data_IF_813541080788
#
_entry.id   IF_813541080788
#
_cell.length_a   1.000
_cell.length_b   1.000
_cell.length_c   1.000
_cell.angle_alpha   90.00
_cell.angle_beta   90.00
_cell.angle_gamma   90.00
#
_symmetry.space_group_name_H-M   'P 1'
#
loop_
_entity.id
_entity.type
_entity.pdbx_description
1 polymer ?
#
# COMPACT_ATOMS: atom_id res chain seq x y z
N UNK A 1 10.21 44.67 23.13
CA UNK A 1 10.43 43.20 23.49
C UNK A 1 11.95 43.14 23.42
N UNK A 2 12.46 43.11 24.60
CA UNK A 2 13.81 42.80 24.66
C UNK A 2 14.52 41.76 23.81
N UNK A 3 15.67 42.43 23.36
CA UNK A 3 16.41 41.56 22.56
C UNK A 3 17.80 41.03 23.74
N UNK A 4 17.46 40.36 24.35
CA UNK A 4 18.01 39.16 25.28
C UNK A 4 19.14 38.36 24.11
N UNK A 5 20.44 38.59 23.81
CA UNK A 5 21.33 37.35 22.62
C UNK A 5 21.48 36.50 23.88
N UNK A 6 20.30 35.68 25.14
CA UNK A 6 20.44 34.43 25.55
C UNK A 6 20.95 33.45 24.66
N UNK A 7 22.36 33.10 24.59
CA UNK A 7 23.24 31.77 24.39
C UNK A 7 21.50 30.68 24.61
N UNK A 8 22.07 29.88 23.75
CA UNK A 8 21.00 28.59 23.79
C UNK A 8 21.62 27.21 25.50
N UNK A 9 22.72 27.56 26.02
CA UNK A 9 22.66 27.09 26.75
C UNK A 9 21.96 27.75 28.19
N UNK A 10 21.93 29.15 27.95
CA UNK A 10 21.71 29.64 29.45
C UNK A 10 20.09 29.56 29.26
N UNK A 11 19.64 29.95 27.99
CA UNK A 11 18.06 29.30 27.92
C UNK A 11 17.73 27.83 28.26
N UNK A 12 18.64 26.96 27.78
CA UNK A 12 18.43 25.41 28.68
C UNK A 12 18.46 25.25 29.89
N UNK A 13 19.49 26.35 30.50
CA UNK A 13 19.51 26.25 32.08
C UNK A 13 17.90 26.63 32.94
N UNK A 14 17.80 27.68 32.46
CA UNK A 14 16.42 28.70 32.77
C UNK A 14 15.54 28.08 33.03
N UNK A 15 15.10 27.27 31.26
CA UNK A 15 13.76 26.46 31.37
C UNK A 15 13.49 25.15 31.79
N UNK A 16 14.86 24.40 31.87
CA UNK A 16 14.85 22.78 32.60
C UNK A 16 15.05 21.97 31.21
N UNK A 17 15.22 22.57 29.78
CA UNK A 17 15.35 21.72 28.80
C UNK A 17 16.61 21.18 28.28
N UNK A 18 16.79 19.76 28.37
CA UNK A 18 18.28 19.11 28.18
C UNK A 18 18.37 20.45 26.77
N UNK A 19 19.93 20.69 27.23
CA UNK A 19 20.43 21.48 25.86
C UNK A 19 20.59 20.61 24.48
N UNK A 20 20.44 19.21 24.42
CA UNK A 20 20.58 18.64 23.28
C UNK A 20 19.27 18.78 22.23
N UNK A 21 18.11 18.83 23.54
CA UNK A 21 16.53 18.99 22.84
C UNK A 21 16.62 20.55 21.98
N UNK A 22 16.86 21.59 23.10
CA UNK A 22 16.64 22.93 22.59
C UNK A 22 17.54 23.03 21.16
N UNK A 23 19.30 22.54 21.18
CA UNK A 23 19.22 22.35 20.03
C UNK A 23 19.13 22.01 18.46
N UNK A 24 18.49 21.01 19.18
CA UNK A 24 17.16 20.14 17.96
C UNK A 24 16.22 20.95 17.34
N UNK A 25 15.66 21.46 17.98
CA UNK A 25 14.46 22.82 18.21
C UNK A 25 15.61 23.77 16.83
N UNK A 26 16.61 24.56 17.64
CA UNK A 26 16.85 25.53 17.33
C UNK A 26 17.36 25.28 15.28
N UNK A 27 18.16 24.13 15.05
CA UNK A 27 18.71 23.63 14.25
C UNK A 27 17.93 23.04 13.16
N UNK A 28 17.61 22.21 13.39
CA UNK A 28 16.13 21.26 12.32
C UNK A 28 14.93 21.83 13.17
N UNK A 29 14.43 23.02 13.63
CA UNK A 29 13.20 23.40 13.52
C UNK A 29 11.89 22.02 14.09
N UNK A 30 12.61 21.06 14.51
CA UNK A 30 11.93 20.08 15.24
C UNK A 30 11.67 20.15 16.63
N UNK A 31 10.07 19.98 17.15
CA UNK A 31 9.58 20.17 18.66
C UNK A 31 10.28 18.87 19.38
N UNK A 32 10.06 19.54 20.63
CA UNK A 32 10.35 18.05 21.18
C UNK A 32 9.64 17.64 21.59
N UNK A 33 9.92 15.83 21.83
CA UNK A 33 8.24 14.88 22.39
C UNK A 33 7.81 14.37 23.23
N UNK A 34 9.12 14.94 24.70
CA UNK A 34 8.23 15.19 26.17
C UNK A 34 7.16 16.17 25.97
N UNK A 35 6.27 16.16 26.92
CA UNK A 35 5.34 16.95 26.71
C UNK A 35 5.47 18.38 27.72
N UNK A 36 6.49 17.79 29.30
CA UNK A 36 6.85 18.55 29.83
C UNK A 36 7.56 19.90 29.27
N UNK A 37 8.66 19.61 28.40
CA UNK A 37 9.27 20.19 27.85
C UNK A 37 8.52 21.31 26.83
N UNK A 38 7.31 20.85 26.22
CA UNK A 38 6.34 21.60 25.20
C UNK A 38 5.87 22.92 25.83
N UNK A 39 5.67 22.27 27.25
CA UNK A 39 4.55 23.22 28.10
C UNK A 39 5.77 24.47 28.74
N UNK A 40 6.78 24.05 28.91
CA UNK A 40 8.36 24.33 29.08
C UNK A 40 8.49 25.73 28.30
N UNK A 41 8.48 25.64 26.91
CA UNK A 41 8.89 25.97 25.62
C UNK A 41 7.80 27.15 25.65
N UNK A 42 6.23 27.01 26.15
CA UNK A 42 5.02 27.48 25.34
C UNK A 42 5.19 28.77 26.68
N UNK A 43 5.32 28.26 27.95
CA UNK A 43 5.51 29.71 28.72
C UNK A 43 6.93 30.36 28.71
N UNK A 44 7.93 29.70 28.00
CA UNK A 44 8.75 30.98 27.81
C UNK A 44 8.81 32.04 26.99
N UNK A 45 7.92 31.76 25.85
CA UNK A 45 7.98 32.00 24.91
C UNK A 45 6.47 33.37 25.03
N UNK A 46 5.73 32.70 26.16
CA UNK A 46 4.40 33.52 26.72
C UNK A 46 3.17 33.20 25.09
N UNK A 47 3.21 31.76 24.27
CA UNK A 47 2.61 31.74 23.85
C UNK A 47 1.01 31.24 23.87
N UNK A 48 -0.12 31.58 23.94
CA UNK A 48 -1.34 31.04 24.02
C UNK A 48 -1.03 29.46 23.49
N UNK A 49 -2.51 28.97 24.44
CA UNK A 49 -1.99 27.40 24.01
C UNK A 49 -3.08 27.05 22.69
N UNK A 50 -3.85 27.48 21.52
CA UNK A 50 -4.51 27.51 20.79
C UNK A 50 -3.11 27.93 19.40
N UNK A 51 -2.38 28.97 19.65
CA UNK A 51 -1.14 29.24 18.80
C UNK A 51 -0.44 28.35 18.92
N UNK A 52 0.25 27.80 19.84
CA UNK A 52 0.94 26.70 20.41
C UNK A 52 0.46 25.19 19.72
N UNK A 53 -0.57 24.96 19.84
CA UNK A 53 -1.32 23.76 19.43
C UNK A 53 -1.31 23.93 17.32
N UNK A 54 -1.50 25.17 17.15
CA UNK A 54 -0.80 25.25 15.52
C UNK A 54 0.60 25.04 15.55
N UNK A 55 1.46 25.95 15.72
CA UNK A 55 2.72 25.90 15.68
C UNK A 55 3.19 24.30 16.22
N UNK A 56 2.60 23.52 16.47
CA UNK A 56 3.39 22.20 17.35
C UNK A 56 2.50 21.82 15.66
N UNK A 57 1.44 21.63 14.97
CA UNK A 57 0.90 21.00 14.42
C UNK A 57 1.61 20.76 12.92
N UNK A 58 1.87 22.34 12.50
CA UNK A 58 3.09 23.21 11.46
C UNK A 58 4.22 21.95 11.34
N UNK A 59 4.65 22.10 12.39
CA UNK A 59 6.15 21.17 12.67
C UNK A 59 6.34 20.04 12.93
N UNK A 60 5.13 19.24 12.44
CA UNK A 60 5.62 17.80 12.13
C UNK A 60 5.21 17.06 10.80
N UNK A 61 5.67 16.33 10.65
CA UNK A 61 6.30 15.69 8.77
C UNK A 61 5.26 16.29 8.23
N UNK A 62 4.04 15.52 8.57
CA UNK A 62 3.02 15.31 7.50
C UNK A 62 2.16 16.70 8.01
N UNK A 63 2.46 17.85 7.85
CA UNK A 63 2.36 19.48 8.82
C UNK A 63 0.42 19.46 8.33
N UNK A 64 -0.41 19.70 9.26
CA UNK A 64 -1.29 20.53 8.63
C UNK A 64 -1.47 21.84 9.20
N UNK A 65 -2.09 22.43 8.34
CA UNK A 65 -2.42 23.90 8.32
C UNK A 65 -3.41 24.36 9.49
N UNK A 66 -3.67 24.82 10.23
CA UNK A 66 -4.41 24.92 11.06
C UNK A 66 -4.55 26.67 11.05
N UNK A 67 -5.64 26.87 10.12
CA UNK A 67 -5.76 28.55 10.27
C UNK A 67 -6.48 28.96 11.38
N UNK A 68 -5.69 30.49 11.64
CA UNK A 68 -5.96 31.11 12.99
C UNK A 68 -7.25 31.62 13.22
N UNK A 69 -8.03 31.98 11.95
CA UNK A 69 -9.33 32.21 11.63
C UNK A 69 -9.95 31.59 10.94
N UNK A 70 -11.51 30.89 10.99
CA UNK A 70 -12.38 30.45 10.51
C UNK A 70 -12.59 29.14 10.89
N UNK A 71 -13.82 28.43 10.30
CA UNK A 71 -14.19 26.76 10.95
C UNK A 71 -13.58 26.04 10.31
N UNK A 72 -13.21 25.33 11.31
CA UNK A 72 -12.34 24.21 11.52
C UNK A 72 -12.75 22.92 10.65
N UNK A 73 -12.21 22.33 9.72
CA UNK A 73 -12.44 21.09 9.43
C UNK A 73 -12.14 20.00 10.13
N UNK A 74 -12.52 18.67 10.41
CA UNK A 74 -12.70 17.86 11.61
C UNK A 74 -11.11 17.32 12.19
N UNK A 75 -10.30 17.36 10.69
CA UNK A 75 -8.52 17.05 10.91
C UNK A 75 -8.68 18.06 11.69
N UNK A 76 -8.50 19.00 11.60
CA UNK A 76 -8.02 20.40 11.89
C UNK A 76 -8.59 20.76 13.41
N UNK A 77 -9.75 20.75 13.50
CA UNK A 77 -10.06 20.54 14.61
C UNK A 77 -9.60 19.86 16.01
N UNK A 78 -9.95 18.23 15.58
CA UNK A 78 -9.24 17.25 16.34
C UNK A 78 -7.85 17.67 16.78
N UNK A 79 -7.25 17.83 15.77
CA UNK A 79 -5.53 18.12 16.37
C UNK A 79 -5.51 18.95 16.77
N UNK A 80 -5.77 20.29 16.75
CA UNK A 80 -5.95 21.51 17.81
C UNK A 80 -6.32 20.47 18.92
N UNK A 81 -7.72 20.48 19.44
CA UNK A 81 -8.11 19.97 20.82
C UNK A 81 -6.91 19.04 20.85
N UNK A 82 -6.26 17.98 20.54
CA UNK A 82 -5.46 16.74 20.87
C UNK A 82 -4.38 17.76 21.26
N UNK A 83 -3.57 18.74 20.64
CA UNK A 83 -2.49 19.12 20.83
C UNK A 83 -2.82 20.40 21.86
N UNK A 84 -3.64 21.07 21.77
CA UNK A 84 -3.87 22.26 22.84
C UNK A 84 -3.57 21.49 24.45
N UNK A 85 -4.22 20.17 24.46
CA UNK A 85 -4.41 19.14 25.79
C UNK A 85 -3.38 19.14 26.02
N UNK A 86 -2.05 18.79 25.14
CA UNK A 86 -0.82 18.55 25.46
C UNK A 86 -1.19 16.90 24.88
N UNK A 87 -1.68 16.17 24.71
CA UNK A 87 -1.95 14.90 24.17
C UNK A 87 -0.90 14.88 22.69
N UNK A 88 -0.65 13.21 22.66
CA UNK A 88 0.11 12.85 21.31
C UNK A 88 -1.18 12.01 21.00
N UNK A 89 -0.87 11.24 19.86
CA UNK A 89 -2.08 10.62 19.42
C UNK A 89 -2.53 9.02 19.97
N UNK A 90 -1.49 8.54 20.23
CA UNK A 90 -0.98 7.70 21.19
C UNK A 90 -1.38 7.69 22.59
N UNK A 91 -1.44 8.59 23.10
CA UNK A 91 -1.73 8.76 24.62
C UNK A 91 -3.61 9.39 24.54
N UNK A 92 -3.42 9.85 23.42
CA UNK A 92 -4.70 10.24 23.30
C UNK A 92 -5.22 9.13 23.30
N UNK A 93 -5.15 7.77 22.20
CA UNK A 93 -5.66 6.42 22.24
C UNK A 93 -5.92 6.08 23.32
N UNK A 94 -5.48 6.02 24.33
CA UNK A 94 -4.89 4.92 25.29
C UNK A 94 -6.22 5.95 26.33
N UNK A 95 -6.45 6.92 26.48
CA UNK A 95 -7.17 7.84 27.48
C UNK A 95 -8.65 7.33 26.98
N UNK A 96 -9.33 7.35 25.22
CA UNK A 96 -10.00 7.74 24.63
C UNK A 96 -10.66 6.25 24.56
N UNK A 97 -10.33 5.18 25.13
CA UNK A 97 -10.04 3.61 24.29
C UNK A 97 -10.70 3.86 22.77
N UNK A 98 -9.89 4.97 22.13
CA UNK A 98 -10.49 4.57 21.02
C UNK A 98 -9.25 4.40 19.78
N UNK A 99 -8.98 3.13 19.26
CA UNK A 99 -7.81 2.26 18.43
C UNK A 99 -7.02 3.43 17.80
N UNK A 100 -5.56 3.26 18.20
CA UNK A 100 -4.78 4.01 18.03
C UNK A 100 -4.51 4.39 16.29
N UNK A 101 -5.15 3.04 15.23
CA UNK A 101 -5.17 3.47 13.73
C UNK A 101 -6.17 4.52 13.65
N UNK A 102 -7.22 4.48 14.13
CA UNK A 102 -8.41 5.28 13.95
C UNK A 102 -8.26 6.68 14.31
N UNK A 103 -7.65 6.94 15.39
CA UNK A 103 -6.74 8.55 15.59
C UNK A 103 -6.22 8.96 14.30
N UNK A 104 -4.87 7.82 14.38
CA UNK A 104 -4.08 8.41 12.96
C UNK A 104 -4.64 8.68 11.87
N UNK A 105 -5.72 7.67 11.36
CA UNK A 105 -6.25 7.88 10.00
C UNK A 105 -7.54 9.43 10.44
N UNK A 106 -8.19 9.88 11.14
CA UNK A 106 -8.54 11.00 11.22
C UNK A 106 -7.22 12.27 11.18
N UNK A 107 -6.23 11.98 12.27
CA UNK A 107 -5.71 13.47 12.19
C UNK A 107 -4.33 13.41 11.18
N UNK A 108 -4.34 12.43 10.53
CA UNK A 108 -3.01 12.41 8.83
C UNK A 108 -3.92 12.27 7.82
N UNK A 109 -5.17 11.60 7.99
CA UNK A 109 -6.01 11.57 6.35
C UNK A 109 -6.99 12.27 5.81
N UNK A 110 -7.42 12.66 7.19
CA UNK A 110 -8.84 12.74 7.49
C UNK A 110 -9.99 12.26 7.13
N UNK A 111 -9.30 10.76 7.68
CA UNK A 111 -10.42 9.58 7.71
C UNK A 111 -11.84 10.19 8.59
N UNK A 112 -13.02 10.00 7.94
CA UNK A 112 -14.15 10.49 9.47
C UNK A 112 -14.41 8.67 10.03
N UNK A 113 -14.46 8.81 10.97
CA UNK A 113 -14.84 7.60 12.03
C UNK A 113 -15.99 7.58 12.01
N UNK A 114 -16.66 6.34 12.29
CA UNK A 114 -17.98 6.41 12.89
C UNK A 114 -18.45 7.14 13.88
N UNK A 115 -20.01 7.57 14.00
CA UNK A 115 -20.43 8.42 14.92
C UNK A 115 -20.31 8.15 16.49
N UNK A 116 -20.86 7.02 16.90
CA UNK A 116 -20.19 6.27 18.12
C UNK A 116 -18.66 7.05 18.76
N UNK A 117 -17.49 6.43 17.69
CA UNK A 117 -16.17 6.62 18.03
C UNK A 117 -16.21 8.30 17.92
N UNK A 118 -16.78 8.96 17.32
CA UNK A 118 -16.54 10.55 16.87
C UNK A 118 -17.18 11.15 18.41
N UNK A 119 -18.07 10.69 19.13
CA UNK A 119 -18.49 11.17 20.27
C UNK A 119 -17.76 10.81 21.47
N UNK A 120 -16.99 9.76 21.80
CA UNK A 120 -15.94 9.18 21.85
C UNK A 120 -14.85 10.35 22.15
N UNK A 121 -14.48 10.78 21.06
CA UNK A 121 -13.91 11.37 21.15
C UNK A 121 -13.75 13.14 21.40
N UNK A 122 -14.78 13.58 21.00
CA UNK A 122 -15.82 14.86 21.60
C UNK A 122 -16.05 14.90 22.76
N UNK A 123 -15.97 14.07 23.77
CA UNK A 123 -16.61 14.07 25.00
C UNK A 123 -14.89 14.26 25.53
N UNK A 124 -13.87 13.21 25.06
CA UNK A 124 -12.57 13.44 25.83
C UNK A 124 -11.64 14.41 25.78
N UNK A 125 -12.02 15.20 24.74
CA UNK A 125 -11.72 16.77 23.86
C UNK A 125 -12.34 17.68 24.72
N UNK A 126 -13.75 17.42 25.67
CA UNK A 126 -14.62 18.74 25.64
C UNK A 126 -15.10 19.53 23.93
N UNK A 127 -15.26 19.04 23.09
CA UNK A 127 -15.79 19.12 22.11
C UNK A 127 -17.37 18.86 22.04
N UNK A 128 -17.76 19.87 21.59
CA UNK A 128 -19.01 20.21 21.74
C UNK A 128 -19.74 19.06 20.23
N UNK A 129 -21.09 18.57 20.40
CA UNK A 129 -21.38 18.23 19.64
C UNK A 129 -21.75 18.83 17.72
N UNK A 130 -21.95 19.94 18.16
CA UNK A 130 -22.32 21.22 17.14
C UNK A 130 -21.09 21.37 16.46
N UNK A 131 -19.40 21.93 17.20
CA UNK A 131 -18.67 21.77 16.42
C UNK A 131 -18.34 20.51 15.92
N UNK A 132 -18.43 19.54 16.30
CA UNK A 132 -18.17 18.08 15.75
C UNK A 132 -18.81 17.98 14.08
N UNK A 133 -20.31 18.20 14.55
CA UNK A 133 -20.77 17.99 13.06
C UNK A 133 -20.65 18.38 12.45
N UNK A 134 -20.95 20.18 12.62
CA UNK A 134 -19.72 21.46 11.73
C UNK A 134 -18.62 20.79 10.95
N UNK A 135 -17.82 20.30 11.56
CA UNK A 135 -16.51 20.30 11.36
C UNK A 135 -16.62 18.82 10.21
N UNK A 136 -17.81 17.97 10.86
CA UNK A 136 -17.61 16.87 9.59
C UNK A 136 -18.52 17.01 8.78
N UNK A 137 -19.30 18.35 8.73
CA UNK A 137 -19.78 19.14 7.30
C UNK A 137 -19.02 19.88 6.57
N UNK A 138 -18.11 20.83 7.06
CA UNK A 138 -16.89 20.90 6.32
C UNK A 138 -16.03 20.04 5.84
N UNK A 139 -15.48 18.86 6.50
CA UNK A 139 -14.89 17.86 5.55
C UNK A 139 -15.11 17.18 4.85
N UNK A 140 -16.67 16.91 4.90
CA UNK A 140 -17.51 16.14 3.91
C UNK A 140 -17.15 17.18 2.53
N UNK A 141 -17.52 18.85 2.65
CA UNK A 141 -17.68 19.62 1.62
C UNK A 141 -16.34 19.49 1.02
N UNK A 142 -14.89 20.06 1.99
CA UNK A 142 -14.12 19.77 0.61
C UNK A 142 -13.43 18.69 0.25
N UNK A 143 -13.84 17.40 0.83
CA UNK A 143 -13.62 16.48 0.12
C UNK A 143 -14.15 16.08 -1.55
N UNK A 144 -15.55 16.70 -1.44
CA UNK A 144 -16.49 16.70 -2.57
C UNK A 144 -15.93 17.83 -3.16
N UNK A 145 -15.43 18.61 -2.74
CA UNK A 145 -15.23 20.40 -3.56
C UNK A 145 -13.62 19.75 -3.80
N UNK A 146 -12.91 19.18 -3.47
CA UNK A 146 -11.63 18.57 -4.03
C UNK A 146 -11.88 17.38 -5.39
N UNK A 147 -13.01 16.82 -5.09
CA UNK A 147 -13.09 15.71 -6.39
C UNK A 147 -14.31 16.10 -7.08
N UNK A 148 -14.87 17.41 -7.20
CA UNK A 148 -15.72 18.32 -8.01
C UNK A 148 -14.53 19.38 -8.91
N UNK A 149 -13.15 20.00 -8.25
CA UNK A 149 -12.50 20.90 -8.35
C UNK A 149 -11.79 19.85 -9.35
N UNK A 150 -11.02 18.71 -9.01
CA UNK A 150 -10.43 17.78 -9.85
C UNK A 150 -11.36 17.32 -11.23
N UNK A 151 -12.95 16.97 -10.92
CA UNK A 151 -13.82 17.11 -12.38
C UNK A 151 -13.72 18.43 -13.09
N UNK A 152 -13.80 19.74 -12.41
CA UNK A 152 -13.93 20.90 -13.26
C UNK A 152 -12.79 21.37 -13.74
N UNK A 153 -11.58 20.92 -13.39
CA UNK A 153 -10.26 21.13 -13.81
C UNK A 153 -10.29 19.99 -15.24
N UNK A 154 -10.66 18.95 -14.95
CA UNK A 154 -10.75 17.78 -16.23
C UNK A 154 -11.67 18.52 -17.28
N UNK A 155 -12.33 18.92 -16.99
CA UNK A 155 -13.72 19.73 -17.93
C UNK A 155 -13.15 20.66 -18.63
N UNK A 156 -12.72 21.66 -17.83
CA UNK A 156 -11.91 23.07 -18.45
C UNK A 156 -10.46 22.78 -19.80
N UNK A 157 -10.34 21.18 -19.10
CA UNK A 157 -8.99 20.58 -20.35
C UNK A 157 -9.36 20.06 -21.67
N UNK A 158 -10.57 20.10 -21.38
CA UNK A 158 -11.53 19.30 -22.45
C UNK A 158 -12.43 19.85 -23.18
N UNK A 159 -12.66 21.21 -23.22
CA UNK A 159 -13.27 22.25 -23.71
C UNK A 159 -12.39 23.21 -25.20
N UNK A 160 -10.88 23.02 -24.97
CA UNK A 160 -9.90 23.27 -26.15
C UNK A 160 -9.21 22.55 -27.05
N UNK A 161 -10.13 21.05 -26.93
CA UNK A 161 -9.64 19.81 -27.26
C UNK A 161 -10.38 19.31 -28.61
N UNK A 162 -11.68 20.18 -29.03
CA UNK A 162 -12.95 19.30 -30.05
C UNK A 162 -12.65 20.45 -31.29
N UNK A 163 -11.83 20.09 -32.01
CA UNK A 163 -11.93 20.34 -33.32
C UNK A 163 -11.17 19.80 -34.30
N UNK A 164 -11.62 18.31 -34.44
CA UNK A 164 -11.62 17.34 -35.69
C UNK A 164 -12.00 16.75 -35.94
N UNK A 165 -13.08 15.67 -36.34
CA UNK A 165 -13.89 15.11 -36.58
C UNK A 165 -13.42 14.20 -37.11
N UNK A 166 -13.07 12.28 -37.11
CA UNK A 166 -13.01 11.44 -38.35
C UNK A 166 -13.61 10.52 -37.42
N UNK A 167 -15.27 9.84 -38.01
CA UNK A 167 -16.13 8.73 -37.64
C UNK A 167 -15.38 7.85 -38.70
N UNK A 168 -14.85 6.92 -37.71
CA UNK A 168 -14.51 5.19 -38.10
C UNK A 168 -15.02 4.65 -37.75
N UNK A 169 -15.64 3.20 -38.22
CA UNK A 169 -16.60 2.64 -37.94
C UNK A 169 -16.77 1.44 -36.56
N UNK A 170 -17.25 1.15 -36.04
CA UNK A 170 -17.73 0.07 -35.28
C UNK A 170 -17.11 -0.69 -36.00
N UNK A 171 -16.55 -1.81 -35.35
CA UNK A 171 -15.82 -3.47 -36.18
C UNK A 171 -14.54 -4.08 -35.86
N UNK A 172 -14.28 -3.70 -34.22
CA UNK A 172 -13.45 -4.34 -33.55
C UNK A 172 -13.19 -4.87 -32.15
N UNK A 173 -13.83 -5.51 -32.28
CA UNK A 173 -15.23 -6.52 -30.79
C UNK A 173 -13.71 -7.37 -29.69
N UNK A 174 -12.25 -7.66 -30.47
CA UNK A 174 -12.04 -8.33 -29.34
C UNK A 174 -10.44 -8.19 -28.69
N UNK A 175 -10.03 -6.88 -29.11
CA UNK A 175 -8.92 -5.52 -28.02
C UNK A 175 -9.58 -5.44 -26.50
N UNK A 176 -9.22 -5.78 -25.18
CA UNK A 176 -9.61 -5.20 -24.35
C UNK A 176 -8.71 -3.52 -24.12
N UNK A 177 -9.94 -2.96 -23.31
CA UNK A 177 -9.35 -1.78 -23.02
C UNK A 177 -7.91 -1.61 -22.53
N UNK A 178 -7.12 -0.89 -22.78
CA UNK A 178 -5.66 -0.31 -22.18
C UNK A 178 -5.77 -0.38 -20.82
N UNK A 179 -6.29 0.10 -20.10
CA UNK A 179 -6.44 -0.01 -18.31
C UNK A 179 -6.39 -1.25 -18.27
N UNK A 180 -7.21 -1.98 -18.27
CA UNK A 180 -7.56 -3.92 -18.68
C UNK A 180 -5.94 -4.49 -18.84
N UNK A 181 -5.47 -4.15 -20.30
CA UNK A 181 -4.75 -4.50 -20.50
C UNK A 181 -3.23 -4.45 -19.28
N UNK A 182 -3.17 -3.46 -18.99
CA UNK A 182 -1.68 -2.91 -18.22
C UNK A 182 -2.33 -3.31 -16.71
N UNK A 183 -4.10 -3.55 -16.20
CA UNK A 183 -4.01 -4.34 -14.86
C UNK A 183 -3.65 -5.57 -15.26
N UNK A 184 -4.13 -6.57 -16.09
CA UNK A 184 -3.68 -7.94 -16.53
C UNK A 184 -2.03 -8.51 -16.41
N UNK A 185 -1.29 -7.12 -17.16
CA UNK A 185 -0.15 -7.49 -17.34
C UNK A 185 0.80 -7.14 -15.94
N UNK A 186 0.64 -6.22 -15.04
CA UNK A 186 0.84 -6.20 -13.75
C UNK A 186 0.31 -7.57 -12.69
N UNK A 187 -0.66 -7.77 -13.12
CA UNK A 187 -1.24 -8.89 -12.41
C UNK A 187 -0.28 -10.24 -12.44
N UNK A 188 -0.48 -10.46 -13.54
CA UNK A 188 0.52 -11.43 -14.36
C UNK A 188 1.81 -11.36 -13.54
N UNK A 189 2.60 -10.12 -14.16
CA UNK A 189 3.76 -10.78 -13.16
C UNK A 189 4.03 -10.45 -11.82
N UNK A 190 2.76 -10.68 -10.98
CA UNK A 190 2.60 -10.83 -9.66
C UNK A 190 3.69 -9.55 -9.19
N UNK A 191 3.10 -8.24 -9.76
CA UNK A 191 4.10 -6.61 -8.96
C UNK A 191 3.11 -5.80 -8.59
N UNK A 192 3.45 -5.07 -7.61
CA UNK A 192 2.79 -4.13 -6.99
C UNK A 192 2.69 -3.02 -8.40
N UNK A 193 1.38 -2.29 -8.76
CA UNK A 193 1.39 -1.40 -9.73
C UNK A 193 2.49 -0.56 -9.36
N UNK A 194 2.58 0.73 -8.11
CA UNK A 194 4.30 1.23 -7.74
C UNK A 194 5.64 0.18 -8.58
N UNK A 195 5.86 -1.16 -8.04
CA UNK A 195 7.06 -1.70 -8.48
C UNK A 195 7.17 -1.98 -10.37
N UNK A 196 5.95 -2.00 -10.38
CA UNK A 196 5.67 -1.84 -12.00
C UNK A 196 6.19 -0.26 -13.11
N UNK A 197 5.44 0.71 -12.30
CA UNK A 197 6.04 2.03 -12.83
C UNK A 197 7.95 2.11 -12.66
N UNK A 198 8.18 1.28 -11.87
CA UNK A 198 9.80 1.42 -11.24
C UNK A 198 10.40 0.94 -12.71
N UNK A 199 10.45 -0.45 -12.47
CA UNK A 199 10.92 -0.69 -13.78
C UNK A 199 10.80 -0.76 -15.21
N UNK A 200 9.60 -0.05 -15.35
CA UNK A 200 9.90 0.47 -16.56
C UNK A 200 9.83 1.86 -16.84
N UNK A 201 10.09 2.91 -16.54
CA UNK A 201 10.58 4.33 -16.24
C UNK A 201 8.75 4.93 -16.06
N UNK A 202 7.89 3.99 -15.49
CA UNK A 202 6.56 4.85 -15.51
C UNK A 202 6.14 5.37 -14.76
N UNK A 203 5.86 7.21 -14.32
CA UNK A 203 5.03 7.56 -13.23
C UNK A 203 4.16 6.80 -12.50
N UNK A 204 3.96 6.63 -11.43
CA UNK A 204 3.01 5.93 -10.64
C UNK A 204 1.66 6.59 -10.64
N UNK A 205 1.56 7.82 -10.67
CA UNK A 205 0.17 8.35 -10.75
C UNK A 205 0.24 8.23 -12.04
N UNK A 206 0.15 8.11 -12.90
CA UNK A 206 0.27 8.36 -14.32
C UNK A 206 -0.35 6.65 -14.73
N UNK A 207 0.13 5.80 -14.28
CA UNK A 207 -0.34 3.90 -13.89
C UNK A 207 -1.71 4.26 -13.31
N UNK A 208 -1.43 4.90 -12.37
CA UNK A 208 -2.95 4.67 -10.95
C UNK A 208 -4.39 4.98 -11.57
N UNK A 209 -3.47 6.41 -12.13
CA UNK A 209 -5.39 6.61 -12.77
C UNK A 209 -5.25 6.43 -14.05
N UNK A 210 -4.35 5.71 -14.97
CA UNK A 210 -4.83 4.79 -16.00
C UNK A 210 -5.84 3.48 -15.52
N UNK A 211 -5.11 2.65 -14.58
CA UNK A 211 -6.09 1.77 -13.44
C UNK A 211 -7.12 2.00 -13.17
N UNK A 212 -7.19 2.58 -12.20
CA UNK A 212 -8.51 3.10 -11.52
C UNK A 212 -9.28 4.43 -12.74
N UNK A 213 -9.11 4.80 -13.15
CA UNK A 213 -10.33 6.09 -14.07
C UNK A 213 -10.18 5.06 -15.25
N UNK A 214 -9.30 4.37 -16.29
CA UNK A 214 -9.48 3.92 -17.17
C UNK A 214 -8.72 5.33 -18.93
N UNK A 215 -8.51 6.84 -17.78
CA UNK A 215 -8.14 7.84 -18.48
C UNK A 215 -6.51 7.16 -19.30
N UNK A 216 -6.12 7.59 -20.40
CA UNK A 216 -4.74 7.28 -20.80
C UNK A 216 -3.65 8.38 -20.75
N UNK A 217 -2.86 8.16 -20.53
CA UNK A 217 -1.62 9.55 -20.10
C UNK A 217 -1.70 10.01 -21.83
N UNK A 218 -1.52 11.11 -21.35
CA UNK A 218 -1.53 11.80 -22.76
C UNK A 218 0.59 12.57 -23.23
N UNK A 219 0.85 12.40 -22.50
CA UNK A 219 2.47 12.06 -22.55
C UNK A 219 3.22 11.53 -23.30
N UNK A 220 3.78 11.35 -24.79
CA UNK A 220 4.44 10.22 -25.44
C UNK A 220 5.56 9.76 -24.67
N UNK A 221 6.37 10.38 -23.64
CA UNK A 221 7.03 9.80 -22.78
C UNK A 221 6.67 9.33 -21.62
N UNK A 222 5.59 8.89 -21.61
CA UNK A 222 4.35 7.67 -20.86
C UNK A 222 4.28 6.84 -21.16
N UNK A 223 3.61 6.76 -23.04
CA UNK A 223 2.87 6.18 -23.71
C UNK A 223 4.07 4.74 -24.67
N UNK A 224 5.16 5.38 -24.68
CA UNK A 224 6.47 4.50 -25.60
C UNK A 224 6.92 3.73 -24.51
N UNK A 225 6.86 4.14 -23.11
CA UNK A 225 7.49 3.27 -21.97
C UNK A 225 6.51 1.79 -21.68
N UNK A 226 5.28 2.66 -21.83
CA UNK A 226 3.91 1.56 -21.74
C UNK A 226 3.93 0.91 -22.90
N UNK A 227 3.77 0.89 -24.02
CA UNK A 227 3.58 -0.12 -24.91
C UNK A 227 4.70 -0.74 -25.09
N UNK A 228 6.26 -0.39 -24.58
CA UNK A 228 7.50 -0.99 -24.88
C UNK A 228 7.45 -2.41 -23.39
N UNK A 229 6.42 -2.11 -22.58
CA UNK A 229 6.52 -2.59 -21.04
C UNK A 229 5.27 -3.52 -21.49
N UNK A 230 4.32 -3.42 -22.14
CA UNK A 230 3.02 -4.38 -22.61
C UNK A 230 3.55 -5.38 -23.86
N UNK A 231 4.63 -5.19 -24.41
CA UNK A 231 5.19 -6.10 -25.43
C UNK A 231 4.03 -6.02 -26.33
N UNK A 232 2.76 -5.56 -26.86
CA UNK A 232 1.95 -5.40 -27.93
C UNK A 232 2.49 -4.86 -29.22
N UNK A 233 2.01 -5.33 -29.95
CA UNK A 233 2.14 -4.46 -31.35
C UNK A 233 1.14 -3.27 -31.52
N UNK A 234 2.70 -2.27 -32.72
CA UNK A 234 2.10 -0.97 -32.68
C UNK A 234 0.51 -0.44 -32.79
N UNK A 235 -0.04 -1.56 -33.52
CA UNK A 235 -1.22 -1.27 -34.16
C UNK A 235 -2.41 -1.55 -33.17
N UNK A 236 -2.14 -2.94 -32.17
CA UNK A 236 -2.84 -3.17 -31.24
C UNK A 236 -2.60 -2.30 -30.00
N UNK A 237 -1.45 -1.63 -29.60
CA UNK A 237 -1.66 -0.88 -28.46
C UNK A 237 -2.68 0.67 -28.92
N UNK A 238 -2.31 0.97 -30.64
CA UNK A 238 -2.73 2.69 -31.02
C UNK A 238 -4.51 2.04 -30.45
N UNK A 239 -5.32 0.93 -31.24
CA UNK A 239 -6.30 0.22 -31.24
C UNK A 239 -7.24 0.26 -29.85
N UNK A 240 -6.33 -0.38 -28.63
CA UNK A 240 -6.83 -0.36 -27.28
C UNK A 240 -6.47 1.65 -26.70
N UNK A 241 -5.62 2.29 -27.35
CA UNK A 241 -5.51 3.55 -26.86
C UNK A 241 -7.00 4.40 -27.20
N UNK A 242 -7.11 3.56 -28.60
CA UNK A 242 -8.28 4.81 -29.26
C UNK A 242 -9.49 4.19 -28.48
N UNK A 243 -9.55 3.14 -28.08
CA UNK A 243 -11.08 2.75 -27.47
C UNK A 243 -10.67 3.04 -26.05
N UNK A 244 -9.56 3.52 -25.26
CA UNK A 244 -9.16 3.77 -23.99
C UNK A 244 -9.73 5.85 -24.14
N UNK A 245 -9.46 6.36 -25.39
CA UNK A 245 -9.73 7.58 -25.14
C UNK A 245 -11.18 7.79 -25.76
N UNK A 246 -11.94 7.20 -26.62
CA UNK A 246 -13.08 6.70 -26.65
C UNK A 246 -14.62 6.69 -25.51
N UNK A 247 -13.83 5.73 -25.03
CA UNK A 247 -14.82 5.34 -23.50
C UNK A 247 -14.13 5.44 -22.26
N UNK A 248 -13.57 5.66 -21.41
CA UNK A 248 -12.79 5.61 -20.35
C UNK A 248 -13.78 4.86 -19.58
N UNK A 249 -13.05 3.42 -19.14
CA UNK A 249 -13.68 2.80 -18.15
C UNK A 249 -12.59 2.18 -17.02
N UNK A 250 -12.72 2.05 -16.24
CA UNK A 250 -11.64 1.55 -14.82
C UNK A 250 -11.25 -0.15 -15.23
N UNK A 251 -9.78 -0.27 -15.09
CA UNK A 251 -10.02 -1.79 -15.23
C UNK A 251 -10.71 -2.41 -14.14
N UNK A 252 -11.72 -2.94 -14.63
CA UNK A 252 -12.22 -4.50 -13.87
C UNK A 252 -11.70 -4.78 -12.63
N UNK A 253 -12.18 -4.59 -11.44
CA UNK A 253 -11.40 -5.10 -10.20
C UNK A 253 -11.23 -6.84 -10.59
N UNK A 254 -9.66 -7.11 -10.67
CA UNK A 254 -9.81 -8.50 -10.99
C UNK A 254 -10.40 -9.50 -10.04
N UNK A 255 -11.55 -9.76 -10.44
CA UNK A 255 -12.05 -11.07 -9.29
C UNK A 255 -11.30 -12.26 -8.50
N UNK A 256 -11.52 -11.94 -7.55
CA UNK A 256 -10.22 -12.87 -6.74
C UNK A 256 -10.99 -14.10 -7.24
N UNK A 257 -10.40 -15.10 -8.11
CA UNK A 257 -10.48 -16.37 -8.92
C UNK A 257 -9.89 -16.45 -10.27
N UNK A 258 -9.49 -15.33 -10.65
CA UNK A 258 -8.97 -15.36 -12.12
C UNK A 258 -7.86 -15.94 -12.39
N UNK A 259 -7.31 -15.89 -11.29
CA UNK A 259 -5.69 -17.05 -11.01
C UNK A 259 -5.77 -17.86 -10.65
N UNK A 260 -7.26 -18.16 -9.70
CA UNK A 260 -7.16 -19.44 -8.83
C UNK A 260 -7.37 -20.75 -9.76
N UNK A 261 -6.73 -21.68 -9.22
CA UNK A 261 -6.90 -23.25 -9.58
C UNK A 261 -8.41 -23.52 -9.56
N UNK A 262 -9.36 -23.99 -10.30
CA UNK A 262 -10.75 -25.04 -10.45
C UNK A 262 -10.80 -25.55 -8.60
N UNK A 263 -9.83 -26.07 -8.37
CA UNK A 263 -9.68 -26.27 -7.15
C UNK A 263 -10.13 -25.76 -5.68
N UNK A 264 -8.90 -24.73 -6.27
CA UNK A 264 -8.74 -23.67 -5.11
C UNK A 264 -10.26 -22.47 -5.20
N UNK A 265 -10.42 -22.64 -6.37
CA UNK A 265 -12.14 -21.70 -6.42
C UNK A 265 -13.07 -22.65 -5.92
N UNK A 266 -13.43 -23.79 -5.87
CA UNK A 266 -13.82 -24.70 -5.55
C UNK A 266 -13.52 -24.69 -3.78
N UNK A 267 -12.77 -24.80 -3.54
CA UNK A 267 -11.98 -24.52 -2.11
C UNK A 267 -12.53 -23.41 -1.27
N UNK A 268 -12.37 -22.32 -2.35
CA UNK A 268 -13.10 -20.78 -1.83
C UNK A 268 -14.51 -20.67 -1.39
N UNK A 269 -15.14 -21.25 -2.38
CA UNK A 269 -16.84 -21.47 -2.25
C UNK A 269 -16.91 -21.87 -1.22
N UNK A 270 -16.58 -23.02 -0.87
CA UNK A 270 -17.04 -24.00 0.91
C UNK A 270 -16.43 -23.24 1.72
N UNK A 271 -15.51 -22.55 1.95
CA UNK A 271 -15.31 -21.89 2.99
C UNK A 271 -15.89 -20.54 2.95
N UNK A 272 -16.23 -20.02 1.53
CA UNK A 272 -17.59 -18.73 2.02
C UNK A 272 -18.63 -19.02 2.60
N UNK A 273 -19.27 -20.33 1.66
CA UNK A 273 -20.39 -20.82 1.89
C UNK A 273 -20.86 -21.45 3.56
N UNK A 274 -19.37 -21.90 4.08
CA UNK A 274 -19.72 -22.33 5.34
C UNK A 274 -18.96 -21.51 6.55
N UNK A 275 -19.08 -19.98 6.06
CA UNK A 275 -17.81 -18.93 7.05
C UNK A 275 -16.99 -19.73 7.73
N UNK A 276 -16.48 -20.20 6.72
CA UNK A 276 -14.77 -20.84 7.87
C UNK A 276 -13.68 -19.83 8.00
N UNK A 277 -12.71 -20.19 8.86
CA UNK A 277 -12.02 -19.79 9.31
C UNK A 277 -10.69 -20.78 8.41
N UNK A 278 -9.44 -20.18 8.19
CA UNK A 278 -8.23 -21.03 7.73
C UNK A 278 -7.96 -22.34 8.43
N UNK A 279 -8.50 -21.82 9.90
CA UNK A 279 -7.89 -23.28 10.50
C UNK A 279 -9.06 -23.86 11.03
N UNK A 280 -10.36 -23.36 11.34
CA UNK A 280 -11.43 -24.16 10.99
C UNK A 280 -11.80 -25.26 9.64
N UNK A 281 -10.93 -24.51 8.62
CA UNK A 281 -11.15 -25.37 7.55
C UNK A 281 -10.19 -26.53 7.69
N UNK A 282 -8.77 -25.71 8.00
CA UNK A 282 -7.86 -27.09 8.16
C UNK A 282 -8.49 -28.37 9.27
N UNK A 283 -8.81 -27.69 10.05
CA UNK A 283 -9.21 -28.96 11.07
C UNK A 283 -10.72 -29.75 10.26
N UNK A 284 -11.04 -29.10 10.07
CA UNK A 284 -12.45 -30.11 9.19
C UNK A 284 -11.84 -30.69 7.65
N UNK A 285 -10.71 -30.70 7.17
CA UNK A 285 -9.97 -30.91 6.15
C UNK A 285 -9.37 -32.67 6.44
N UNK A 286 -9.18 -32.15 8.41
CA UNK A 286 -7.66 -33.04 8.63
C UNK A 286 -6.62 -32.80 7.76
N UNK A 287 -6.07 -31.60 7.69
CA UNK A 287 -5.13 -31.18 6.76
C UNK A 287 -4.04 -30.40 7.82
N UNK A 288 -2.95 -30.31 8.15
CA UNK A 288 -1.78 -29.44 8.34
C UNK A 288 -2.25 -27.87 8.27
N UNK A 289 -2.29 -27.11 8.93
CA UNK A 289 -2.36 -25.68 8.81
C UNK A 289 -1.62 -24.92 7.32
N UNK A 290 -0.56 -25.54 7.49
CA UNK A 290 0.72 -25.13 6.40
C UNK A 290 0.03 -25.39 5.20
N UNK A 291 -0.37 -26.75 5.00
CA UNK A 291 -0.84 -27.53 3.88
C UNK A 291 -2.32 -26.58 3.64
N UNK A 292 -3.33 -26.56 4.31
CA UNK A 292 -4.28 -25.58 3.77
C UNK A 292 -4.02 -24.54 3.42
N UNK A 293 -3.15 -23.95 3.89
CA UNK A 293 -2.77 -22.50 3.91
C UNK A 293 -1.99 -22.28 1.95
N UNK A 294 -1.54 -23.05 2.04
CA UNK A 294 -0.51 -23.58 0.76
C UNK A 294 -2.20 -23.77 -0.67
N UNK A 295 -2.98 -24.67 0.04
CA UNK A 295 -4.30 -24.86 -1.12
C UNK A 295 -5.46 -24.06 -1.32
N UNK A 296 -5.49 -23.05 -0.17
CA UNK A 296 -6.69 -21.36 -0.43
C UNK A 296 -5.81 -20.71 -0.84
N UNK A 297 -3.77 -20.15 -0.75
CA UNK A 297 -3.39 -18.94 -1.08
C UNK A 297 -2.39 -19.09 -2.42
N UNK A 298 -1.96 -20.41 -2.66
CA UNK A 298 -1.16 -20.53 -3.59
C UNK A 298 -1.81 -21.28 -4.70
N UNK A 299 -2.78 -22.10 -4.22
CA UNK A 299 -3.34 -23.08 -5.49
C UNK A 299 -2.45 -24.08 -5.70
N UNK A 300 -1.75 -24.91 -4.38
CA UNK A 300 -0.31 -25.88 -5.23
C UNK A 300 -1.32 -27.14 -4.47
N UNK A 301 -1.51 -27.77 -5.58
CA UNK A 301 -2.24 -29.07 -5.66
C UNK A 301 -0.94 -30.45 -4.79
N UNK A 302 -2.14 -31.16 -4.07
CA UNK A 302 -1.53 -31.51 -2.54
C UNK A 302 -0.61 -33.08 -3.17
N UNK A 303 0.64 -33.26 -2.94
CA UNK A 303 1.40 -34.63 -3.48
C UNK A 303 0.90 -35.98 -2.71
N UNK A 304 -0.11 -36.20 -2.02
CA UNK A 304 -0.49 -37.12 -1.68
C UNK A 304 -1.49 -37.82 -2.17
N UNK A 305 -1.83 -39.02 -2.13
CA UNK A 305 -3.05 -39.49 -2.46
C UNK A 305 -4.19 -39.23 -1.29
N UNK A 306 -3.56 -39.78 -0.28
CA UNK A 306 -4.92 -39.58 1.06
C UNK A 306 -4.99 -38.02 1.43
N UNK A 307 -4.13 -37.37 0.89
CA UNK A 307 -4.87 -35.78 1.09
C UNK A 307 -5.83 -35.30 -0.15
N UNK A 308 -6.26 -35.83 -1.12
CA UNK A 308 -6.80 -36.15 -2.55
C UNK A 308 -8.34 -36.25 -1.64
N UNK A 309 -8.06 -37.87 -1.13
CA UNK A 309 -9.46 -38.75 -0.51
C UNK A 309 -10.05 -37.23 0.18
N UNK A 310 -9.65 -36.78 1.28
CA UNK A 310 -10.00 -35.95 2.19
C UNK A 310 -10.76 -34.15 1.76
N UNK A 311 -9.95 -34.21 0.64
CA UNK A 311 -10.43 -33.09 -0.46
C UNK A 311 -11.67 -33.82 -0.62
N UNK A 312 -11.75 -34.40 -1.58
CA UNK A 312 -13.36 -35.26 -2.51
C UNK A 312 -14.00 -35.44 -1.48
N UNK A 313 -13.90 -36.27 -0.13
CA UNK A 313 -15.22 -36.10 0.36
C UNK A 313 -15.42 -34.92 1.12
N UNK A 314 -14.55 -33.88 1.33
CA UNK A 314 -15.06 -32.97 1.58
C UNK A 314 -15.93 -32.21 0.76
N UNK A 315 -15.21 -32.36 -0.31
CA UNK A 315 -16.30 -31.32 -1.61
C UNK A 315 -17.08 -32.21 -1.99
N UNK A 316 -17.55 -32.99 -1.47
CA UNK A 316 -18.57 -34.27 -1.76
C UNK A 316 -18.79 -34.59 -3.11
N UNK A 317 -17.63 -34.29 -4.08
CA UNK A 317 -17.70 -35.03 -5.41
C UNK A 317 -17.05 -36.65 -5.82
N UNK A 318 -18.05 -36.86 -6.79
CA UNK A 318 -17.51 -38.43 -7.27
C UNK A 318 -16.30 -38.33 -7.16
N UNK A 319 -15.13 -39.70 -7.52
CA UNK A 319 -14.27 -40.03 -7.82
C UNK A 319 -13.62 -39.35 -9.28
N UNK A 320 -14.87 -39.24 -10.17
CA UNK A 320 -14.38 -39.09 -11.76
C UNK A 320 -14.02 -37.32 -11.80
N UNK A 321 -15.60 -36.62 -11.10
CA UNK A 321 -15.45 -35.56 -11.02
C UNK A 321 -14.69 -34.66 -10.48
N UNK A 322 -13.54 -35.08 -9.01
CA UNK A 322 -12.58 -34.61 -8.79
C UNK A 322 -11.31 -34.91 -9.44
N UNK A 323 -11.66 -35.98 -10.04
CA UNK A 323 -10.48 -36.56 -11.12
C UNK A 323 -10.38 -35.29 -11.97
N UNK A 324 -11.25 -34.76 -12.72
CA UNK A 324 -11.90 -33.67 -13.94
C UNK A 324 -11.45 -32.71 -13.38
N UNK A 325 -11.54 -32.64 -11.82
CA UNK A 325 -11.18 -30.61 -11.54
C UNK A 325 -9.75 -30.72 -11.33
N UNK A 326 -8.69 -32.00 -11.18
CA UNK A 326 -7.42 -31.43 -10.36
C UNK A 326 -7.08 -31.77 -11.79
N UNK A 327 -7.32 -32.28 -12.96
CA UNK A 327 -6.62 -32.29 -14.36
C UNK A 327 -6.82 -31.17 -14.90
N UNK A 328 -8.07 -30.21 -14.47
CA UNK A 328 -8.32 -28.83 -15.04
C UNK A 328 -7.23 -27.78 -14.24
N UNK A 329 -7.14 -28.12 -13.13
CA UNK A 329 -6.25 -27.28 -12.25
C UNK A 329 -4.40 -27.49 -12.52
N UNK A 330 -4.14 -28.70 -12.66
CA UNK A 330 -2.65 -28.71 -14.01
C UNK A 330 -2.51 -28.11 -14.57
N UNK A 331 -3.97 -28.25 -16.06
CA UNK A 331 -4.00 -27.59 -17.18
C UNK A 331 -3.70 -25.78 -17.24
N UNK A 332 -4.36 -25.27 -16.05
CA UNK A 332 -4.56 -24.09 -15.69
C UNK A 332 -2.84 -23.42 -15.15
N UNK A 333 -2.42 -24.14 -14.25
CA UNK A 333 -0.89 -24.14 -14.06
C UNK A 333 0.37 -23.89 -14.79
N UNK A 334 -0.19 -24.66 -16.26
CA UNK A 334 1.13 -24.74 -17.06
C UNK A 334 1.06 -23.50 -17.52
N UNK A 335 2.00 -22.21 -17.49
CA UNK A 335 2.50 -21.68 -18.43
C UNK A 335 3.74 -21.97 -18.99
N UNK A 336 3.66 -22.28 -19.77
CA UNK A 336 5.11 -23.22 -20.54
C UNK A 336 6.38 -21.84 -20.27
N UNK A 337 7.19 -22.33 -19.62
CA UNK A 337 8.36 -22.07 -19.90
C UNK A 337 8.67 -22.70 -20.93
N UNK A 338 8.36 -22.71 -21.98
CA UNK A 338 9.27 -23.51 -23.49
C UNK A 338 10.45 -22.59 -24.04
N UNK A 339 11.85 -22.75 -23.62
CA UNK A 339 12.88 -22.46 -23.60
C UNK A 339 12.90 -23.04 -25.11
N UNK A 340 12.98 -22.43 -26.40
CA UNK A 340 13.50 -23.74 -27.20
C UNK A 340 15.03 -23.83 -27.74
N UNK A 341 14.87 -24.99 -27.54
CA UNK A 341 16.52 -25.77 -28.23
C UNK A 341 17.06 -25.05 -28.79
N UNK A 342 18.17 -24.14 -28.86
CA UNK A 342 19.00 -23.69 -29.74
C UNK A 342 20.17 -24.67 -29.29
N UNK A 343 20.49 -24.52 -30.67
CA UNK A 343 22.10 -25.53 -31.42
C UNK A 343 23.34 -25.65 -30.50
N UNK A 344 23.76 -26.56 -30.66
CA UNK A 344 25.45 -26.13 -30.87
C UNK A 344 26.42 -25.51 -31.35
N UNK A 345 27.09 -24.39 -31.07
CA UNK A 345 27.78 -23.95 -31.92
C UNK A 345 28.89 -24.00 -30.77
N UNK A 346 30.16 -24.38 -30.87
CA UNK A 346 31.47 -24.25 -29.62
C UNK A 346 32.33 -23.53 -30.05
N UNK A 347 32.56 -22.11 -29.32
CA UNK A 347 33.42 -21.08 -29.56
C UNK A 347 34.35 -21.35 -27.84
N UNK A 348 35.46 -21.51 -28.12
CA UNK A 348 36.65 -21.85 -27.18
C UNK A 348 36.57 -20.74 -26.10
N UNK A 349 37.47 -21.35 -25.11
CA UNK A 349 37.66 -20.78 -23.49
C UNK A 349 38.77 -19.12 -23.53
N UNK A 350 38.48 -18.18 -23.18
CA UNK A 350 39.18 -17.05 -21.93
C UNK A 350 38.36 -17.14 -21.13
N UNK A 351 39.26 -17.90 -19.91
CA UNK A 351 39.41 -17.61 -18.22
C UNK A 351 39.29 -16.33 -17.80
N UNK A 352 38.40 -16.34 -16.51
CA UNK A 352 38.45 -15.04 -15.78
C UNK A 352 37.49 -15.54 -14.72
N UNK A 353 38.08 -16.17 -13.29
CA UNK A 353 37.81 -16.53 -12.46
C UNK A 353 37.47 -15.36 -11.31
N UNK A 354 36.20 -14.91 -11.05
CA UNK A 354 35.61 -14.00 -10.02
C UNK A 354 34.29 -14.44 -9.87
N UNK A 355 34.09 -15.70 -8.48
CA UNK A 355 32.47 -15.68 -8.51
C UNK A 355 32.79 -16.30 -6.78
N UNK A 356 32.57 -15.30 -6.04
CA UNK A 356 32.59 -16.54 -4.19
C UNK A 356 31.31 -17.18 -4.70
N UNK A 357 31.45 -18.33 -3.94
CA UNK A 357 30.27 -19.33 -3.51
C UNK A 357 28.86 -19.02 -2.69
N UNK A 358 28.10 -19.08 -4.20
CA UNK A 358 26.62 -19.19 -3.87
C UNK A 358 26.07 -19.14 -2.19
N UNK A 359 25.44 -18.92 -2.21
CA UNK A 359 24.15 -19.36 -0.31
C UNK A 359 24.18 -20.46 -0.33
N UNK A 360 23.98 -21.03 -1.23
CA UNK A 360 23.56 -22.93 -1.31
C UNK A 360 24.71 -23.74 -0.96
N UNK A 361 25.91 -23.20 -1.91
CA UNK A 361 27.25 -23.69 -1.57
C UNK A 361 27.70 -23.69 -0.24
N UNK A 362 27.80 -22.48 0.25
CA UNK A 362 28.12 -21.91 1.84
C UNK A 362 27.13 -22.97 2.60
N UNK A 363 26.08 -23.76 2.66
CA UNK A 363 25.31 -24.10 3.31
C UNK A 363 26.08 -26.11 3.15
N UNK A 364 25.73 -26.34 1.93
CA UNK A 364 26.46 -27.56 1.88
C UNK A 364 27.90 -27.62 2.25
N UNK A 365 29.02 -26.49 2.60
CA UNK A 365 30.12 -26.26 2.84
C UNK A 365 30.13 -26.63 4.82
N UNK A 366 29.08 -25.48 5.21
CA UNK A 366 29.27 -25.86 6.25
C UNK A 366 28.48 -26.69 7.40
N UNK A 367 27.61 -28.00 6.40
CA UNK A 367 27.44 -28.97 6.68
C UNK A 367 28.42 -30.14 6.64
N UNK A 368 29.97 -30.37 6.09
CA UNK A 368 30.92 -30.92 5.90
C UNK A 368 31.33 -30.44 6.47
N UNK A 369 31.73 -29.38 7.77
CA UNK A 369 32.20 -29.52 8.94
C UNK A 369 32.24 -30.71 9.65
N UNK A 370 33.38 -30.74 11.01
CA UNK A 370 33.28 -31.79 11.99
C UNK A 370 32.80 -30.73 13.27
N UNK A 371 32.50 -31.32 13.74
CA UNK A 371 31.60 -30.52 15.20
C UNK A 371 32.89 -29.32 15.97
N UNK A 372 34.27 -30.01 16.02
CA UNK A 372 34.66 -28.89 16.39
C UNK A 372 35.04 -27.85 15.91
N UNK A 373 35.11 -27.50 13.79
CA UNK A 373 35.01 -26.78 13.40
C UNK A 373 33.99 -25.97 13.32
N UNK A 374 33.14 -26.35 13.41
CA UNK A 374 31.38 -25.65 13.79
C UNK A 374 31.54 -25.06 15.05
N UNK A 375 32.35 -25.18 15.81
CA UNK A 375 32.19 -24.41 17.05
C UNK A 375 32.87 -23.44 17.37
N UNK A 376 34.10 -23.66 16.69
CA UNK A 376 35.33 -22.41 16.55
C UNK A 376 34.43 -21.46 15.08
N UNK A 377 34.07 -22.05 14.29
CA UNK A 377 33.57 -20.90 13.04
C UNK A 377 32.53 -19.85 14.17
N UNK A 378 32.00 -20.42 14.70
CA UNK A 378 30.79 -19.91 16.14
C UNK A 378 31.20 -19.19 16.90
N UNK A 379 32.34 -19.73 17.25
CA UNK A 379 33.19 -19.02 18.28
C UNK A 379 33.52 -17.47 17.49
N UNK A 380 34.11 -17.53 16.26
CA UNK A 380 34.45 -16.33 15.54
C UNK A 380 33.38 -15.55 15.05
N UNK A 381 32.10 -16.22 15.03
CA UNK A 381 30.96 -14.86 14.39
C UNK A 381 30.83 -14.25 15.60
N UNK A 382 30.62 -14.82 16.78
CA UNK A 382 29.95 -14.27 18.01
C UNK A 382 31.38 -13.19 18.20
N UNK A 383 32.53 -13.20 18.20
CA UNK A 383 33.64 -12.22 18.46
C UNK A 383 33.24 -11.19 17.59
N UNK A 384 32.94 -11.00 16.50
CA UNK A 384 32.56 -9.73 15.21
C UNK A 384 31.05 -9.36 15.14
N UNK A 385 30.26 -9.61 16.49
CA UNK A 385 28.86 -8.92 16.66
C UNK A 385 29.02 -8.01 18.24
#
# INVERSE_FOLDING_TARGET
>A
MASTDVSARAFAERTGISYPTLLALLHKGIAPRKPEHRELLRREFAIDQDAWASILAASQKDAVDIPADGPLNLQQLVLKALLAQGFNEQSFAKVSDVPYPTIMGLTRKGAIPRSDTLMAIADKLGLTQEQMDGAVALSRASKRGEDAAEAASDKADLADGVAAGVAVADGGDDVPQLAQLVADHVGRAGVSVAAFGRLHGIPYLSLNRLINSGVPPRRKSVLDPLARALGLSEQTFETSLMKSKRAPLPASARRPGADMTPLQEALHRLVQDRALTTKAFSELADLSVLTATKLLKHGDLPGRTTTHEKLRNLLQLSADDYQDLVARSRSNGRVEESAPVAEHVPIARVNGSDAGPQATELVELIERLNPRQREAIKQLILTFI
#
